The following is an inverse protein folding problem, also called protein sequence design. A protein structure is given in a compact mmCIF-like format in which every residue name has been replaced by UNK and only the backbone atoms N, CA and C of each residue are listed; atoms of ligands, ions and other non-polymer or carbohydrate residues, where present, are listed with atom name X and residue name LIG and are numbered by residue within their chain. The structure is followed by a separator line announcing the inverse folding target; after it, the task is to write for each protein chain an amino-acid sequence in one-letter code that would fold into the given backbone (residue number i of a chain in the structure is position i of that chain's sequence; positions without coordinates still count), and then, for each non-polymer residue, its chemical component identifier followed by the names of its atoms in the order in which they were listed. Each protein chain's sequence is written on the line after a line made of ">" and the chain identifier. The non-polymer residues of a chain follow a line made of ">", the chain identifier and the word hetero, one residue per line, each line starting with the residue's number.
data_IF_433092892193
#
_entry.id   IF_433092892193
#
_cell.length_a   1.000
_cell.length_b   1.000
_cell.length_c   1.000
_cell.angle_alpha   90.00
_cell.angle_beta   90.00
_cell.angle_gamma   90.00
#
_symmetry.space_group_name_H-M   'P 1'
#
loop_
_entity.id
_entity.type
_entity.pdbx_description
1 polymer ?
#
# COMPACT_ATOMS: atom_id res chain seq x y z
N UNK A 1 -16.62 36.10 34.97
CA UNK A 1 -16.42 34.64 33.87
C UNK A 1 -16.38 35.17 32.74
N UNK A 2 -15.33 34.16 31.56
CA UNK A 2 -14.76 35.03 30.93
C UNK A 2 -13.31 35.60 30.79
N UNK A 3 -12.28 35.39 31.41
CA UNK A 3 -10.78 35.77 31.39
C UNK A 3 -9.96 35.65 30.40
N UNK A 4 -10.07 34.39 29.71
CA UNK A 4 -9.79 34.04 28.30
C UNK A 4 -9.91 35.12 27.43
N UNK A 5 -10.97 35.36 27.49
CA UNK A 5 -11.41 36.70 26.12
C UNK A 5 -10.84 37.61 26.13
N UNK A 6 -10.35 38.04 27.26
CA UNK A 6 -9.38 39.58 27.43
C UNK A 6 -7.96 39.58 27.33
N UNK A 7 -7.00 37.91 26.95
CA UNK A 7 -6.19 38.06 26.43
C UNK A 7 -5.83 38.96 25.35
N UNK A 8 -4.27 39.41 25.20
CA UNK A 8 -4.05 39.80 23.88
C UNK A 8 -3.56 38.85 22.85
N UNK A 9 -3.91 38.90 21.79
CA UNK A 9 -3.67 37.81 20.74
C UNK A 9 -2.41 37.29 21.06
N UNK A 10 -2.12 35.80 20.98
CA UNK A 10 -0.97 35.56 21.08
C UNK A 10 -0.50 34.85 22.67
N UNK A 11 -1.74 35.75 24.08
CA UNK A 11 -1.26 35.66 25.09
C UNK A 11 -1.79 34.09 25.79
N UNK A 12 -1.62 33.69 26.54
CA UNK A 12 -2.25 32.04 26.94
C UNK A 12 -2.16 31.48 27.81
N UNK A 13 -2.79 30.90 28.67
CA UNK A 13 -2.52 30.41 29.71
C UNK A 13 -2.33 28.67 29.72
N UNK A 14 -1.22 28.09 30.63
CA UNK A 14 -0.33 26.90 30.97
C UNK A 14 -0.96 26.35 32.34
N UNK A 15 -1.24 25.34 32.26
CA UNK A 15 -1.91 24.88 33.42
C UNK A 15 -1.22 23.26 32.98
N UNK A 16 -0.67 22.66 34.42
CA UNK A 16 0.38 21.14 34.61
C UNK A 16 -0.94 20.51 35.85
N UNK A 17 -1.50 19.51 35.65
CA UNK A 17 -2.13 18.46 36.49
C UNK A 17 -1.11 17.49 36.30
N UNK A 18 0.19 17.16 37.38
CA UNK A 18 0.55 16.13 37.69
C UNK A 18 1.57 15.90 36.33
N UNK A 19 0.76 14.82 35.42
CA UNK A 19 1.52 14.51 34.31
C UNK A 19 1.28 15.10 32.62
N UNK A 20 0.21 16.29 32.87
CA UNK A 20 -0.49 16.26 31.76
C UNK A 20 -0.29 17.81 31.75
N UNK A 21 -0.20 18.55 30.61
CA UNK A 21 0.23 20.03 30.63
C UNK A 21 -0.77 20.39 29.71
N UNK A 22 -1.76 21.25 30.10
CA UNK A 22 -2.86 21.77 28.99
C UNK A 22 -2.37 23.05 28.89
N UNK A 23 -2.58 23.50 27.41
CA UNK A 23 -1.97 25.11 27.08
C UNK A 23 -3.29 25.79 26.35
N UNK A 24 -3.94 27.05 26.85
CA UNK A 24 -4.89 27.64 26.07
C UNK A 24 -3.99 28.64 25.75
N UNK A 25 -4.35 28.69 23.71
CA UNK A 25 -3.62 30.35 22.98
C UNK A 25 -4.60 30.93 22.41
N UNK A 26 -4.50 32.05 23.06
CA UNK A 26 -5.31 33.47 21.92
C UNK A 26 -4.74 33.30 20.34
N UNK A 27 -5.77 32.50 19.30
CA UNK A 27 -4.98 32.34 17.92
C UNK A 27 -5.82 34.05 17.55
N UNK A 28 -5.58 33.85 16.06
CA UNK A 28 -5.67 35.28 15.28
C UNK A 28 -7.84 35.76 15.50
N UNK A 29 -8.37 36.51 15.72
CA UNK A 29 -9.48 36.86 16.12
C UNK A 29 -10.10 36.51 17.13
N UNK A 30 -11.25 35.86 17.42
CA UNK A 30 -11.60 35.03 18.32
C UNK A 30 -11.51 33.23 18.22
N UNK A 31 -10.08 32.87 17.89
CA UNK A 31 -9.92 31.81 18.09
C UNK A 31 -9.41 30.85 19.17
N UNK A 32 -9.61 30.26 19.85
CA UNK A 32 -8.66 29.68 21.09
C UNK A 32 -7.95 28.15 20.59
N UNK A 33 -6.70 28.32 20.83
CA UNK A 33 -6.13 26.81 20.42
C UNK A 33 -5.39 25.99 21.83
N UNK A 34 -6.03 25.14 21.81
CA UNK A 34 -6.20 23.97 22.90
C UNK A 34 -4.72 22.98 22.58
N UNK A 35 -4.18 22.71 23.25
CA UNK A 35 -3.06 22.13 23.58
C UNK A 35 -2.80 20.91 24.69
N UNK A 36 -3.11 19.97 24.66
CA UNK A 36 -2.90 19.02 25.89
C UNK A 36 -1.25 18.28 25.19
N UNK A 37 -0.73 18.21 26.21
CA UNK A 37 0.49 17.34 26.38
C UNK A 37 0.38 16.37 27.15
N UNK A 38 0.22 15.36 27.25
CA UNK A 38 0.79 13.90 28.17
C UNK A 38 1.51 13.40 28.05
N UNK A 39 2.52 13.46 29.49
CA UNK A 39 3.95 12.81 29.46
C UNK A 39 3.94 10.96 29.12
N UNK A 40 2.74 10.29 29.43
CA UNK A 40 2.67 9.53 28.99
C UNK A 40 2.83 8.96 27.78
N UNK A 41 2.04 9.74 26.84
CA UNK A 41 1.95 10.03 25.41
C UNK A 41 2.63 9.83 24.70
N UNK A 42 3.83 11.15 25.14
CA UNK A 42 4.90 12.04 24.68
C UNK A 42 5.92 10.91 24.90
N UNK A 43 6.16 9.81 26.17
CA UNK A 43 6.64 8.43 26.03
C UNK A 43 6.55 7.19 25.31
N UNK A 44 5.47 7.24 24.87
CA UNK A 44 4.74 6.14 24.23
C UNK A 44 5.19 6.52 22.89
N UNK A 45 5.02 7.74 22.20
CA UNK A 45 6.13 7.89 20.86
C UNK A 45 7.20 8.18 20.77
N UNK A 46 8.20 7.98 21.54
CA UNK A 46 9.45 8.32 21.70
C UNK A 46 9.52 6.72 21.68
N UNK A 47 9.28 5.95 22.34
CA UNK A 47 10.02 4.56 22.04
C UNK A 47 9.17 4.11 21.21
N UNK A 48 8.37 4.51 20.68
CA UNK A 48 7.75 3.39 19.34
C UNK A 48 8.40 4.35 18.44
N UNK A 49 9.00 5.32 18.09
CA UNK A 49 9.90 5.86 17.24
C UNK A 49 11.67 5.09 17.37
N UNK A 50 11.77 5.22 18.40
CA UNK A 50 12.70 4.58 18.53
C UNK A 50 13.01 3.15 18.10
N UNK A 51 11.57 2.00 18.46
CA UNK A 51 11.74 1.39 17.90
C UNK A 51 11.89 0.97 16.42
N UNK A 52 11.01 1.53 15.36
CA UNK A 52 10.49 1.65 14.29
C UNK A 52 12.50 2.14 13.46
N UNK A 53 12.42 3.06 14.17
CA UNK A 53 14.70 3.46 13.58
C UNK A 53 15.10 2.18 13.96
N UNK A 54 15.10 1.28 14.86
CA UNK A 54 15.61 0.14 15.33
C UNK A 54 15.52 -0.66 14.44
N UNK A 55 14.40 -1.19 13.95
CA UNK A 55 13.86 -1.98 13.12
C UNK A 55 13.97 -1.64 11.68
N UNK A 56 14.01 -0.35 10.97
CA UNK A 56 14.52 -0.01 10.09
C UNK A 56 15.93 -0.18 9.85
N UNK A 57 16.78 0.16 10.91
CA UNK A 57 18.07 -0.16 10.86
C UNK A 57 18.71 -1.31 10.96
N UNK A 58 17.68 -2.68 11.25
CA UNK A 58 18.03 -3.99 11.31
C UNK A 58 17.12 -4.33 9.75
N UNK A 59 16.41 -4.10 9.34
CA UNK A 59 15.91 -4.16 7.78
C UNK A 59 16.37 -3.26 7.13
N UNK A 60 17.12 -2.58 7.40
CA UNK A 60 17.50 -1.06 6.21
C UNK A 60 18.38 -1.77 5.35
N UNK A 61 19.26 -2.83 5.83
CA UNK A 61 19.75 -3.45 4.39
C UNK A 61 19.34 -4.18 3.60
N UNK A 62 18.02 -4.02 3.39
CA UNK A 62 17.21 -4.55 2.50
C UNK A 62 16.07 -4.42 2.18
N UNK A 63 15.84 -2.92 1.93
CA UNK A 63 14.58 -2.29 1.47
C UNK A 63 15.21 -2.32 0.18
N UNK A 64 15.54 -3.77 -0.45
CA UNK A 64 15.43 -3.84 -2.06
C UNK A 64 14.35 -3.69 -2.23
N UNK A 65 14.48 -2.75 -3.34
CA UNK A 65 12.71 -2.50 -4.10
C UNK A 65 12.41 -3.86 -4.04
N UNK A 66 10.32 -4.08 -3.72
CA UNK A 66 9.61 -5.34 -4.06
C UNK A 66 10.31 -6.02 -5.03
N UNK A 67 10.88 -7.02 -5.36
CA UNK A 67 11.45 -7.44 -6.60
C UNK A 67 10.55 -7.59 -8.10
N UNK A 68 11.03 -6.60 -8.76
CA UNK A 68 10.03 -6.79 -10.13
C UNK A 68 9.28 -7.70 -10.30
N UNK A 69 7.99 -7.31 -10.14
CA UNK A 69 6.94 -8.43 -10.23
C UNK A 69 7.44 -9.44 -11.65
N UNK A 70 8.39 -10.54 -11.51
CA UNK A 70 8.69 -11.12 -12.73
C UNK A 70 7.64 -11.72 -13.32
N UNK A 71 6.44 -11.19 -14.34
CA UNK A 71 5.64 -11.47 -14.94
C UNK A 71 6.98 -12.84 -15.69
N UNK A 72 6.53 -13.85 -15.67
CA UNK A 72 7.16 -14.97 -16.57
C UNK A 72 6.44 -15.17 -17.95
N UNK A 73 7.09 -13.99 -18.65
CA UNK A 73 6.45 -13.79 -19.79
C UNK A 73 6.81 -15.46 -20.51
N UNK A 74 6.07 -16.59 -21.10
CA UNK A 74 6.79 -17.48 -21.92
C UNK A 74 7.91 -17.01 -22.73
N UNK A 75 8.96 -17.56 -22.94
CA UNK A 75 10.35 -17.30 -23.67
C UNK A 75 9.92 -17.54 -24.86
N UNK A 76 9.96 -16.45 -26.00
CA UNK A 76 9.44 -16.71 -27.78
C UNK A 76 9.60 -18.28 -28.26
N UNK A 77 10.73 -18.73 -27.63
CA UNK A 77 10.62 -20.16 -27.81
C UNK A 77 9.92 -21.21 -27.10
N UNK A 78 9.50 -20.92 -25.80
CA UNK A 78 7.90 -22.08 -25.49
C UNK A 78 6.90 -21.32 -26.16
N UNK A 79 6.62 -20.24 -26.80
CA UNK A 79 5.69 -19.68 -27.51
C UNK A 79 5.76 -20.37 -29.22
N UNK A 80 6.65 -20.48 -29.67
CA UNK A 80 7.05 -21.34 -30.76
C UNK A 80 6.59 -23.06 -30.87
N UNK A 81 6.79 -23.63 -29.83
CA UNK A 81 6.16 -24.86 -29.37
C UNK A 81 4.56 -25.06 -29.26
N UNK A 82 3.80 -23.98 -28.64
CA UNK A 82 2.97 -24.16 -28.02
C UNK A 82 1.81 -24.11 -29.56
N UNK A 83 2.39 -22.71 -30.68
CA UNK A 83 1.93 -23.04 -32.12
C UNK A 83 1.92 -23.74 -32.60
N UNK A 84 3.16 -24.59 -32.80
CA UNK A 84 3.09 -25.46 -33.70
C UNK A 84 2.64 -26.95 -33.11
N UNK A 85 2.03 -27.06 -32.11
CA UNK A 85 0.98 -28.28 -31.27
C UNK A 85 -0.02 -27.84 -31.68
N UNK A 86 -0.86 -26.37 -31.57
CA UNK A 86 -1.94 -26.64 -32.17
C UNK A 86 -2.34 -26.42 -33.41
N UNK A 87 -1.21 -26.10 -34.44
CA UNK A 87 -0.94 -26.30 -35.38
C UNK A 87 -1.24 -27.84 -36.46
N UNK A 88 -0.49 -28.88 -35.31
CA UNK A 88 -0.65 -29.99 -36.14
C UNK A 88 -1.82 -30.86 -35.43
N UNK A 89 -2.36 -30.54 -34.29
CA UNK A 89 -3.77 -30.80 -34.19
C UNK A 89 -4.96 -30.04 -34.97
N UNK A 90 -4.77 -28.89 -35.57
CA UNK A 90 -6.12 -28.46 -36.22
C UNK A 90 -5.92 -29.26 -37.79
N UNK A 91 -4.78 -29.78 -37.84
CA UNK A 91 -4.25 -30.30 -39.52
C UNK A 91 -5.06 -31.46 -39.51
N UNK A 92 -4.61 -32.31 -38.43
CA UNK A 92 -5.39 -33.89 -38.26
C UNK A 92 -7.11 -33.83 -38.22
N UNK A 93 -7.09 -32.83 -37.36
CA UNK A 93 -9.14 -33.03 -37.29
C UNK A 93 -9.35 -32.49 -38.38
N UNK A 94 -8.84 -31.43 -39.15
CA UNK A 94 -9.18 -31.29 -40.45
C UNK A 94 -9.19 -32.33 -41.43
N UNK A 95 -8.40 -33.53 -41.33
CA UNK A 95 -8.23 -34.65 -42.32
C UNK A 95 -9.36 -35.77 -42.07
N UNK A 96 -9.53 -35.91 -40.47
CA UNK A 96 -10.54 -36.76 -39.84
C UNK A 96 -11.36 -36.51 -40.14
N UNK A 97 -11.70 -34.95 -40.43
CA UNK A 97 -13.42 -34.61 -40.62
C UNK A 97 -13.33 -34.63 -42.35
N UNK A 98 -12.51 -34.29 -42.95
CA UNK A 98 -12.37 -34.76 -44.58
C UNK A 98 -12.88 -36.18 -44.70
N UNK A 99 -12.19 -37.16 -44.44
CA UNK A 99 -12.33 -38.65 -44.49
C UNK A 99 -13.85 -38.89 -43.95
N UNK A 100 -14.20 -38.43 -43.46
CA UNK A 100 -15.68 -38.94 -42.11
C UNK A 100 -16.31 -38.32 -43.04
N UNK A 101 -16.33 -37.30 -44.48
CA UNK A 101 -17.01 -36.48 -44.92
C UNK A 101 -17.02 -37.20 -46.23
N UNK A 102 -15.88 -38.00 -46.72
CA UNK A 102 -15.67 -38.59 -48.22
C UNK A 102 -16.24 -39.55 -48.06
N UNK A 103 -16.25 -40.59 -47.07
CA UNK A 103 -17.18 -41.74 -46.51
C UNK A 103 -18.51 -41.72 -46.05
N UNK A 104 -19.08 -40.54 -46.06
CA UNK A 104 -20.22 -40.66 -46.17
C UNK A 104 -21.11 -39.97 -47.80
N UNK A 105 -20.16 -39.37 -48.55
CA UNK A 105 -20.47 -39.28 -49.88
C UNK A 105 -20.11 -40.66 -50.73
N UNK A 106 -19.17 -41.00 -50.49
CA UNK A 106 -19.27 -42.44 -51.00
C UNK A 106 -20.21 -44.06 -50.93
N UNK A 107 -20.62 -43.21 -49.74
CA UNK A 107 -22.36 -44.39 -49.39
C UNK A 107 -23.67 -44.32 -49.69
N UNK A 108 -23.12 -43.05 -50.41
CA UNK A 108 -24.85 -42.12 -50.45
C UNK A 108 -24.81 -42.37 -52.29
#
# INVERSE_FOLDING_TARGET
>A
MNQLAALPEGAGYSARSGQATASVVRGKGDTLIFTSICDSLARQVISLTEELTRIRNETGEEVEEPPPQVAHEPTGWQWFQIWAGRLVLITLSLILIYRLFKRRLNKS
#
